data_IF_364228572440
#
_entry.id   IF_364228572440
#
_cell.length_a   1.000
_cell.length_b   1.000
_cell.length_c   1.000
_cell.angle_alpha   90.00
_cell.angle_beta   90.00
_cell.angle_gamma   90.00
#
_symmetry.space_group_name_H-M   'P 1'
#
loop_
_entity.id
_entity.type
_entity.pdbx_description
1 polymer ?
#
# COMPACT_ATOMS: atom_id res chain seq x y z
N UNK A 1 -25.88 -6.54 -14.37
CA UNK A 1 -25.72 -5.08 -15.64
C UNK A 1 -25.58 -3.95 -14.44
N UNK A 2 -26.07 -3.79 -13.61
CA UNK A 2 -25.92 -2.98 -12.27
C UNK A 2 -24.43 -2.19 -11.97
N UNK A 3 -23.53 -3.63 -11.76
CA UNK A 3 -22.21 -3.44 -11.34
C UNK A 3 -21.54 -2.30 -12.57
N UNK A 4 -21.83 -2.98 -13.66
CA UNK A 4 -20.99 -1.59 -14.53
C UNK A 4 -21.01 -0.03 -14.55
N UNK A 5 -22.39 -0.13 -14.64
CA UNK A 5 -23.00 1.53 -14.24
C UNK A 5 -23.43 1.74 -13.15
N UNK A 6 -23.18 1.67 -12.15
CA UNK A 6 -22.66 1.99 -10.47
C UNK A 6 -21.20 2.09 -10.62
N UNK A 7 -20.33 1.14 -11.17
CA UNK A 7 -18.68 1.66 -11.51
C UNK A 7 -18.78 3.10 -12.61
N UNK A 8 -19.48 3.51 -13.54
CA UNK A 8 -19.04 4.61 -14.58
C UNK A 8 -19.65 6.04 -13.42
N UNK A 9 -20.80 5.22 -12.87
CA UNK A 9 -21.13 6.16 -12.14
C UNK A 9 -20.63 7.15 -11.39
N UNK A 10 -19.56 6.24 -10.57
CA UNK A 10 -18.49 6.96 -9.31
C UNK A 10 -17.36 7.43 -10.34
N UNK A 11 -16.85 7.65 -11.32
CA UNK A 11 -16.08 8.54 -11.91
C UNK A 11 -16.33 10.42 -11.99
N UNK A 12 -15.15 11.08 -12.32
CA UNK A 12 -15.76 12.62 -12.80
C UNK A 12 -17.12 12.30 -14.25
N UNK A 13 -18.01 13.00 -14.06
CA UNK A 13 -18.93 13.11 -15.38
C UNK A 13 -18.58 13.98 -16.37
N UNK A 14 -17.30 14.65 -15.98
CA UNK A 14 -16.89 15.66 -17.27
C UNK A 14 -15.28 15.31 -17.15
N UNK A 15 -14.33 14.31 -17.18
CA UNK A 15 -13.37 13.40 -17.14
C UNK A 15 -13.89 11.76 -16.69
N UNK A 16 -14.40 11.12 -17.43
CA UNK A 16 -14.57 9.31 -17.15
C UNK A 16 -13.51 9.06 -18.14
N UNK A 17 -12.14 8.79 -17.41
CA UNK A 17 -10.81 7.94 -17.22
C UNK A 17 -11.10 6.24 -17.01
N UNK A 18 -11.42 5.70 -18.04
CA UNK A 18 -11.16 3.82 -17.95
C UNK A 18 -10.10 3.77 -16.78
N UNK A 19 -9.15 3.95 -16.99
CA UNK A 19 -7.87 3.74 -16.15
C UNK A 19 -7.71 3.79 -14.85
N UNK A 20 -9.03 4.55 -14.05
CA UNK A 20 -9.61 4.73 -12.85
C UNK A 20 -10.21 3.37 -12.55
N UNK A 21 -11.17 2.71 -13.81
CA UNK A 21 -11.67 1.21 -12.81
C UNK A 21 -11.08 -0.13 -12.86
N UNK A 22 -10.33 -0.25 -12.17
CA UNK A 22 -9.28 -1.09 -12.01
C UNK A 22 -10.21 -2.35 -11.50
N UNK A 23 -10.09 -3.74 -12.25
CA UNK A 23 -10.80 -4.97 -12.54
C UNK A 23 -9.37 -6.10 -11.38
N UNK A 24 -9.49 -6.21 -10.62
CA UNK A 24 -8.92 -7.17 -9.35
C UNK A 24 -9.24 -8.87 -9.74
N UNK A 25 -9.08 -9.26 -10.13
CA UNK A 25 -8.91 -11.22 -10.57
C UNK A 25 -8.49 -11.54 -9.45
N UNK A 26 -9.62 -12.14 -8.65
CA UNK A 26 -9.21 -13.15 -7.67
C UNK A 26 -9.15 -15.15 -7.55
N UNK A 27 -8.05 -15.56 -7.84
CA UNK A 27 -8.89 -16.80 -8.33
C UNK A 27 -9.48 -17.57 -7.54
N UNK A 28 -10.61 -18.80 -7.36
CA UNK A 28 -11.58 -19.26 -6.71
C UNK A 28 -12.52 -18.53 -6.86
N UNK A 29 -14.33 -18.87 -6.13
CA UNK A 29 -15.30 -18.49 -5.99
C UNK A 29 -16.27 -18.55 -7.44
N UNK A 30 -17.27 -18.31 -7.16
CA UNK A 30 -18.53 -18.32 -8.75
C UNK A 30 -18.25 -16.96 -9.45
N UNK A 31 -18.44 -16.94 -10.74
CA UNK A 31 -18.98 -15.91 -11.37
C UNK A 31 -19.88 -14.81 -10.77
N UNK A 32 -20.86 -14.75 -9.53
CA UNK A 32 -21.43 -14.17 -9.38
C UNK A 32 -20.90 -13.67 -7.81
N UNK A 33 -20.00 -14.17 -7.48
CA UNK A 33 -19.49 -13.94 -6.03
C UNK A 33 -18.30 -12.30 -6.12
N UNK A 34 -18.30 -11.70 -7.58
CA UNK A 34 -17.92 -10.60 -7.55
C UNK A 34 -18.13 -9.21 -6.97
N UNK A 35 -17.63 -8.46 -6.20
CA UNK A 35 -18.15 -7.45 -5.75
C UNK A 35 -17.41 -5.97 -6.07
N UNK A 36 -18.37 -4.83 -6.01
CA UNK A 36 -17.84 -3.53 -6.85
C UNK A 36 -17.42 -3.04 -5.41
N UNK A 37 -16.18 -2.44 -5.20
CA UNK A 37 -15.94 -1.81 -4.08
C UNK A 37 -15.60 -0.14 -4.55
N UNK A 38 -16.54 0.58 -4.03
CA UNK A 38 -16.67 1.92 -3.56
C UNK A 38 -15.48 2.53 -3.34
N UNK A 39 -13.93 2.29 -3.85
CA UNK A 39 -12.38 2.88 -3.50
C UNK A 39 -11.34 1.84 -4.13
N UNK A 40 -10.53 1.82 -3.73
CA UNK A 40 -9.51 0.97 -4.45
C UNK A 40 -9.38 0.34 -3.61
N UNK A 41 -9.11 -0.97 -4.48
CA UNK A 41 -8.58 -2.57 -3.79
C UNK A 41 -6.96 -2.54 -4.38
N UNK A 42 -5.92 -2.96 -3.11
CA UNK A 42 -4.96 -3.85 -3.66
C UNK A 42 -4.35 -5.39 -2.90
N UNK A 43 -3.69 -5.55 -3.64
CA UNK A 43 -3.19 -6.92 -2.85
C UNK A 43 -2.84 -6.65 -2.21
N UNK A 44 -2.53 -7.50 -0.69
CA UNK A 44 -2.11 -7.12 0.46
C UNK A 44 -0.56 -7.50 -0.23
N UNK A 45 0.77 -6.74 0.25
CA UNK A 45 1.97 -6.58 0.33
C UNK A 45 2.29 -7.52 1.45
N UNK A 46 3.89 -7.80 1.69
CA UNK A 46 4.57 -8.00 2.34
C UNK A 46 4.44 -7.19 3.30
N UNK A 47 4.70 -8.01 4.80
CA UNK A 47 4.24 -7.32 6.23
C UNK A 47 5.20 -7.71 6.77
N UNK A 48 5.31 -6.84 7.85
CA UNK A 48 6.57 -7.40 9.04
C UNK A 48 5.82 -7.52 10.58
N UNK A 49 6.65 -8.14 10.96
CA UNK A 49 6.03 -9.00 11.90
C UNK A 49 5.59 -7.82 13.03
N UNK A 50 4.37 -8.19 14.09
CA UNK A 50 3.97 -7.46 14.18
C UNK A 50 2.19 -6.67 13.62
N UNK A 51 2.29 -6.95 12.38
CA UNK A 51 1.53 -6.49 10.97
C UNK A 51 -0.27 -7.49 11.84
N UNK A 52 -0.50 -8.65 12.16
CA UNK A 52 -1.38 -9.24 12.46
C UNK A 52 -1.85 -8.83 14.11
N UNK A 53 -1.34 -7.79 14.92
CA UNK A 53 -2.10 -7.19 16.06
C UNK A 53 -2.83 -5.83 16.02
N UNK A 54 -2.59 -5.41 14.37
CA UNK A 54 -2.52 -4.23 13.73
C UNK A 54 -4.63 -3.99 13.70
N UNK A 55 -5.28 -3.41 14.32
CA UNK A 55 -7.11 -3.55 13.62
C UNK A 55 -6.45 -3.88 11.90
N UNK A 56 -8.05 -4.37 11.93
CA UNK A 56 -8.33 -4.79 9.81
C UNK A 56 -9.56 -4.21 9.41
N UNK A 57 -9.78 -3.10 10.70
CA UNK A 57 -11.11 -2.10 9.75
C UNK A 57 -10.93 -0.75 10.79
N UNK A 58 -10.95 0.01 10.29
CA UNK A 58 -11.25 1.35 10.99
C UNK A 58 -12.50 2.34 10.23
N UNK A 59 -12.96 2.88 11.10
CA UNK A 59 -14.32 3.58 10.93
C UNK A 59 -13.40 5.22 10.63
N UNK A 60 -14.00 5.77 9.32
CA UNK A 60 -13.25 6.69 8.98
C UNK A 60 -11.44 7.42 8.94
N UNK A 61 -10.81 6.35 8.53
CA UNK A 61 -9.17 6.52 9.01
C UNK A 61 -9.04 7.78 8.13
N UNK A 62 -7.77 8.34 8.92
CA UNK A 62 -6.97 9.18 7.92
C UNK A 62 -6.18 8.03 7.14
N UNK A 63 -5.90 8.40 5.64
CA UNK A 63 -5.13 7.75 4.79
C UNK A 63 -3.89 8.71 4.91
N UNK A 64 -2.72 8.34 4.65
CA UNK A 64 -1.34 8.68 4.58
C UNK A 64 -0.74 8.26 3.57
N UNK A 65 -0.44 8.51 1.70
CA UNK A 65 0.32 7.83 0.96
C UNK A 65 1.73 8.79 0.82
N UNK A 66 2.75 7.64 1.04
CA UNK A 66 3.78 7.92 0.99
C UNK A 66 4.80 7.80 -0.30
N UNK A 67 5.62 8.33 -0.83
CA UNK A 67 6.25 8.03 -2.21
C UNK A 67 7.66 8.19 -1.48
N UNK A 68 8.13 6.96 -0.40
CA UNK A 68 9.32 7.09 0.15
C UNK A 68 9.49 6.08 1.44
N UNK A 69 10.81 5.50 1.38
CA UNK A 69 11.00 4.17 1.94
C UNK A 69 10.56 4.75 3.29
N UNK A 70 10.40 3.14 4.24
CA UNK A 70 10.07 3.85 5.65
C UNK A 70 11.34 2.49 6.46
N UNK A 71 12.50 2.48 5.76
CA UNK A 71 13.44 1.56 6.59
C UNK A 71 15.25 2.30 7.51
N UNK A 72 15.24 1.55 8.40
CA UNK A 72 16.52 1.73 8.85
C UNK A 72 17.60 2.34 8.12
N UNK A 73 17.97 1.24 7.20
CA UNK A 73 18.86 1.38 6.30
C UNK A 73 18.19 1.17 5.11
N UNK A 74 18.29 2.46 3.90
CA UNK A 74 17.61 1.90 2.73
C UNK A 74 18.33 1.04 1.73
N UNK A 75 17.97 -0.08 1.06
CA UNK A 75 18.33 -0.93 0.51
C UNK A 75 19.42 -0.10 -0.75
N UNK A 76 19.16 0.93 -0.80
CA UNK A 76 19.44 1.44 -2.17
C UNK A 76 20.81 2.29 -2.00
N UNK A 77 20.90 2.87 -0.34
CA UNK A 77 22.24 3.05 -0.38
C UNK A 77 23.69 2.80 0.04
N UNK A 78 24.25 1.67 -0.27
CA UNK A 78 25.24 0.93 0.29
C UNK A 78 26.45 2.14 0.27
N UNK A 79 26.33 2.29 1.43
CA UNK A 79 28.01 3.06 1.46
C UNK A 79 28.47 2.82 2.88
N UNK A 80 30.00 2.89 2.01
CA UNK A 80 31.25 1.82 3.17
C UNK A 80 31.50 3.13 3.96
N UNK A 81 30.93 2.83 5.35
CA UNK A 81 30.94 3.86 6.34
C UNK A 81 32.67 3.13 6.91
N UNK A 82 34.04 3.47 6.39
CA UNK A 82 35.05 3.83 7.15
C UNK A 82 35.15 4.66 8.77
N UNK A 83 35.53 3.92 9.33
CA UNK A 83 35.67 4.94 11.05
C UNK A 83 37.14 4.11 11.43
N UNK A 84 37.65 5.38 12.15
CA UNK A 84 39.06 5.44 12.77
C UNK A 84 39.02 5.16 14.13
N UNK A 85 38.09 5.40 14.82
CA UNK A 85 38.13 5.45 16.22
C UNK A 85 37.07 4.97 16.64
N UNK A 86 37.13 4.26 18.02
CA UNK A 86 35.91 3.39 18.63
C UNK A 86 34.65 4.34 19.05
N UNK A 87 35.11 5.62 19.32
CA UNK A 87 33.68 6.45 20.32
C UNK A 87 32.92 6.89 18.66
N UNK A 88 33.33 6.79 17.47
CA UNK A 88 32.44 6.80 16.20
C UNK A 88 31.62 5.74 15.97
N UNK A 89 32.06 4.56 15.97
CA UNK A 89 31.66 3.13 15.81
C UNK A 89 30.10 3.41 16.58
N UNK A 90 29.98 3.68 18.37
CA UNK A 90 28.99 3.78 18.51
C UNK A 90 27.69 5.02 18.46
N UNK A 91 28.10 5.72 18.25
CA UNK A 91 27.71 7.15 17.47
C UNK A 91 26.91 6.49 16.17
N UNK A 92 27.07 5.44 15.52
CA UNK A 92 26.79 4.79 14.38
C UNK A 92 25.46 3.60 14.67
N UNK A 93 25.76 3.34 15.78
CA UNK A 93 24.66 2.10 16.31
C UNK A 93 23.73 2.49 17.14
N UNK A 94 23.91 3.90 17.87
CA UNK A 94 22.57 4.66 18.43
C UNK A 94 22.08 5.62 17.65
N UNK A 95 22.41 5.84 16.30
CA UNK A 95 21.30 6.32 15.43
C UNK A 95 20.63 5.23 14.16
#
# INVERSE_FOLDING_TARGET
SNMVVNAVQSLDQDDLDESLIGVKKIPGGGTQDSLLIQGVAFKKTFTYAGAEQQPKSFKNPLILSLNVELELKAEKDNAEVRVEAVSDYQAIVDA
#
